data_IF_592828931583
#
_entry.id   IF_592828931583
#
_cell.length_a   1.000
_cell.length_b   1.000
_cell.length_c   1.000
_cell.angle_alpha   90.00
_cell.angle_beta   90.00
_cell.angle_gamma   90.00
#
_symmetry.space_group_name_H-M   'P 1'
#
loop_
_entity.id
_entity.type
_entity.pdbx_description
1 polymer ?
#
# COMPACT_ATOMS: atom_id res chain seq x y z
N UNK A 1 8.93 -8.19 -25.65
CA UNK A 1 7.05 -8.53 -25.21
C UNK A 1 6.49 -7.78 -26.24
N UNK A 2 6.08 -8.40 -28.06
CA UNK A 2 6.12 -6.65 -29.11
C UNK A 2 4.49 -7.01 -29.45
N UNK A 3 3.63 -5.91 -28.71
CA UNK A 3 1.77 -6.01 -29.03
C UNK A 3 1.33 -6.40 -28.21
N UNK A 4 1.39 -5.98 -26.73
CA UNK A 4 0.34 -6.43 -26.05
C UNK A 4 -1.14 -6.31 -26.91
N UNK A 5 -2.32 -7.05 -26.35
CA UNK A 5 -3.58 -7.11 -27.00
C UNK A 5 -4.25 -7.33 -25.99
N UNK A 6 -5.28 -6.14 -26.20
CA UNK A 6 -6.41 -6.01 -25.11
C UNK A 6 -7.36 -7.40 -25.60
N UNK A 7 -7.38 -8.10 -24.27
CA UNK A 7 -8.65 -9.27 -24.42
C UNK A 7 -9.62 -9.93 -23.96
N UNK A 8 -10.19 -8.26 -23.31
CA UNK A 8 -11.30 -7.77 -22.82
C UNK A 8 -11.56 -6.46 -21.74
N UNK A 9 -12.57 -6.69 -21.55
CA UNK A 9 -12.94 -5.50 -20.22
C UNK A 9 -12.15 -5.71 -18.92
N UNK A 10 -12.10 -4.69 -18.10
CA UNK A 10 -11.66 -4.94 -16.67
C UNK A 10 -12.87 -5.30 -15.93
N UNK A 11 -12.58 -6.41 -15.04
CA UNK A 11 -13.47 -6.92 -13.75
C UNK A 11 -13.82 -5.73 -12.71
N UNK A 12 -15.12 -5.46 -12.18
CA UNK A 12 -15.44 -4.55 -11.38
C UNK A 12 -14.94 -5.38 -10.31
N UNK A 13 -14.34 -4.41 -9.04
CA UNK A 13 -13.87 -4.55 -7.93
C UNK A 13 -15.13 -5.25 -7.25
N UNK A 14 -16.74 -5.42 -7.05
CA UNK A 14 -17.26 -5.95 -6.42
C UNK A 14 -17.12 -7.20 -6.72
N UNK A 15 -17.09 -7.91 -8.01
CA UNK A 15 -16.16 -9.21 -8.48
C UNK A 15 -14.93 -10.11 -7.85
N UNK A 16 -14.14 -8.98 -7.90
CA UNK A 16 -12.85 -9.40 -7.46
C UNK A 16 -12.40 -9.08 -5.77
N UNK A 17 -13.74 -8.75 -5.31
CA UNK A 17 -12.89 -7.86 -4.01
C UNK A 17 -13.40 -9.44 -2.91
N UNK A 18 -14.03 -10.21 -3.09
CA UNK A 18 -13.61 -11.71 -2.19
C UNK A 18 -12.30 -12.38 -2.53
N UNK A 19 -11.72 -12.21 -3.67
CA UNK A 19 -10.37 -13.35 -3.25
C UNK A 19 -9.34 -12.73 -3.13
N UNK A 20 -9.50 -10.71 -3.34
CA UNK A 20 -8.50 -9.60 -2.71
C UNK A 20 -8.54 -9.33 -2.13
N UNK A 21 -9.25 -9.42 -0.70
CA UNK A 21 -9.64 -8.80 0.63
C UNK A 21 -8.62 -9.63 1.50
N UNK A 22 -8.87 -10.99 1.45
CA UNK A 22 -7.73 -11.93 1.72
C UNK A 22 -6.52 -11.28 1.65
N UNK A 23 -6.22 -11.19 0.81
CA UNK A 23 -4.47 -10.52 0.53
C UNK A 23 -4.29 -9.25 1.08
N UNK A 24 -5.48 -8.60 0.92
CA UNK A 24 -4.95 -7.13 1.53
C UNK A 24 -4.89 -6.80 2.78
N UNK A 25 -5.94 -7.84 3.58
CA UNK A 25 -5.67 -7.90 5.10
C UNK A 25 -4.51 -8.61 5.60
N UNK A 26 -4.42 -9.50 4.80
CA UNK A 26 -2.86 -10.07 5.82
C UNK A 26 -1.62 -9.59 4.76
N UNK A 27 -1.60 -9.30 3.80
CA UNK A 27 -0.46 -9.01 3.34
C UNK A 27 -0.29 -7.72 3.07
N UNK A 28 -0.92 -7.01 2.58
CA UNK A 28 -1.09 -5.64 1.91
C UNK A 28 -0.84 -4.56 3.22
N UNK A 29 -1.89 -4.65 4.08
CA UNK A 29 -1.67 -3.93 5.14
C UNK A 29 -0.67 -4.03 6.53
N UNK A 30 -0.70 -4.94 6.70
CA UNK A 30 -0.13 -5.06 8.11
C UNK A 30 1.68 -5.57 7.13
N UNK A 31 1.52 -5.81 6.19
CA UNK A 31 2.85 -6.05 5.90
C UNK A 31 3.88 -5.10 4.92
N UNK A 32 3.10 -4.91 4.11
CA UNK A 32 3.66 -3.82 2.78
C UNK A 32 3.64 -2.73 2.97
N UNK A 33 2.20 -1.76 3.31
CA UNK A 33 2.02 -1.03 3.47
C UNK A 33 2.78 -0.53 4.73
N UNK A 34 2.45 -1.10 6.03
CA UNK A 34 2.99 -0.80 7.10
C UNK A 34 4.69 -0.70 7.03
N UNK A 35 5.30 -1.81 6.63
CA UNK A 35 7.00 -1.78 6.12
C UNK A 35 7.37 -0.04 5.39
N UNK A 36 6.03 -0.39 4.41
CA UNK A 36 6.43 1.16 3.03
C UNK A 36 6.18 2.58 4.29
N UNK A 37 5.27 2.61 5.16
CA UNK A 37 5.36 3.39 5.95
C UNK A 37 6.72 3.71 6.86
N UNK A 38 7.09 2.83 7.90
CA UNK A 38 8.21 2.63 8.46
C UNK A 38 9.33 3.12 7.60
N UNK A 39 9.51 2.23 6.50
CA UNK A 39 11.15 3.21 5.78
C UNK A 39 10.61 4.76 5.28
N UNK A 40 9.54 4.98 4.90
CA UNK A 40 9.13 6.39 4.78
C UNK A 40 9.37 7.42 5.76
N UNK A 41 9.51 6.86 7.12
CA UNK A 41 9.28 7.96 8.37
C UNK A 41 11.22 7.59 8.84
N UNK A 42 12.00 6.34 8.58
CA UNK A 42 12.75 6.59 8.72
C UNK A 42 14.08 7.44 7.55
N UNK A 43 13.70 7.49 6.94
CA UNK A 43 13.73 8.02 5.62
C UNK A 43 13.94 9.92 5.46
N UNK A 44 12.36 10.29 6.23
CA UNK A 44 12.54 11.47 6.57
C UNK A 44 13.28 11.78 7.89
N UNK A 45 13.33 10.99 8.76
CA UNK A 45 14.43 11.18 10.13
C UNK A 45 15.71 11.36 9.53
N UNK A 46 16.27 10.97 8.21
CA UNK A 46 18.02 10.16 8.09
C UNK A 46 18.50 9.04 8.74
N UNK A 47 17.40 8.26 9.34
CA UNK A 47 18.03 7.18 9.75
C UNK A 47 18.68 6.48 8.94
N UNK A 48 19.58 5.23 9.48
CA UNK A 48 20.47 4.99 8.34
C UNK A 48 20.11 3.06 8.78
N UNK A 49 18.48 2.73 9.27
CA UNK A 49 18.34 1.37 9.59
C UNK A 49 16.43 2.04 9.30
N UNK A 50 15.79 1.58 8.79
CA UNK A 50 14.53 1.18 8.75
C UNK A 50 14.04 -0.57 10.31
N UNK A 51 12.84 -0.04 10.70
CA UNK A 51 13.16 -1.18 11.44
C UNK A 51 11.12 -1.14 11.95
N UNK A 52 11.00 -2.24 12.13
CA UNK A 52 9.34 -2.65 12.38
C UNK A 52 8.72 -4.00 13.10
N UNK A 53 8.24 -3.76 13.75
CA UNK A 53 8.02 -5.03 14.48
C UNK A 53 6.05 -5.53 14.29
N UNK A 54 6.54 -6.23 13.25
CA UNK A 54 4.97 -7.01 12.73
C UNK A 54 5.29 -8.63 13.00
N UNK A 55 3.82 -8.49 13.27
CA UNK A 55 3.13 -10.39 13.90
C UNK A 55 4.35 -10.86 15.27
N UNK A 56 4.66 -9.86 16.00
CA UNK A 56 5.60 -10.01 17.36
C UNK A 56 6.89 -9.93 17.13
N UNK A 57 7.70 -10.05 15.56
CA UNK A 57 8.88 -10.25 15.21
C UNK A 57 9.61 -8.75 15.08
N UNK A 58 10.61 -8.65 15.40
CA UNK A 58 11.21 -7.45 14.43
C UNK A 58 12.12 -7.38 13.22
N UNK A 59 11.83 -6.59 12.13
CA UNK A 59 12.18 -6.87 10.86
C UNK A 59 13.42 -5.62 11.14
N UNK A 60 14.15 -5.41 10.33
CA UNK A 60 14.98 -4.86 10.10
C UNK A 60 16.03 -4.67 8.67
N UNK A 61 15.68 -3.62 7.93
CA UNK A 61 16.88 -3.14 6.52
C UNK A 61 17.42 -1.99 6.80
N UNK A 62 18.48 -1.26 6.20
CA UNK A 62 18.80 -0.23 5.34
C UNK A 62 17.71 0.64 5.16
N UNK A 63 17.61 1.94 5.40
CA UNK A 63 16.77 2.39 4.90
C UNK A 63 16.69 2.67 3.40
N UNK A 64 15.75 2.62 2.21
CA UNK A 64 16.41 3.49 1.29
C UNK A 64 15.19 4.57 0.38
N UNK A 65 15.52 5.42 -0.18
CA UNK A 65 15.15 6.35 -0.44
C UNK A 65 13.82 6.07 -1.41
N UNK A 66 13.95 5.28 -2.47
CA UNK A 66 13.44 4.60 -3.56
C UNK A 66 11.67 4.14 -2.83
N UNK A 67 12.00 3.33 -1.88
CA UNK A 67 10.13 2.98 -1.72
C UNK A 67 10.01 4.01 -0.64
N UNK A 68 10.53 5.30 0.09
CA UNK A 68 9.68 6.08 0.42
C UNK A 68 8.94 7.19 -0.59
N UNK A 69 9.88 7.30 -1.68
CA UNK A 69 8.97 7.98 -2.79
C UNK A 69 8.01 7.22 -3.93
N UNK A 70 8.26 6.16 -3.42
CA UNK A 70 6.98 4.99 -4.01
C UNK A 70 5.99 5.09 -3.57
N UNK A 71 6.11 4.96 -1.66
CA UNK A 71 4.73 5.15 -0.78
C UNK A 71 4.13 6.61 -1.27
N UNK A 72 4.59 7.30 -1.41
CA UNK A 72 4.35 9.13 -1.82
C UNK A 72 3.24 8.80 -3.06
N UNK A 73 3.44 8.45 -3.90
CA UNK A 73 3.44 8.34 -5.39
C UNK A 73 1.93 7.45 -5.19
N UNK A 74 1.93 6.18 -4.07
CA UNK A 74 0.85 5.71 -4.05
C UNK A 74 -0.32 6.53 -3.18
N UNK A 75 0.05 7.37 -1.93
CA UNK A 75 -0.87 8.42 -1.51
C UNK A 75 -1.51 9.46 -2.57
N UNK A 76 -0.48 10.16 -3.47
CA UNK A 76 -1.16 10.60 -4.76
C UNK A 76 -2.21 10.30 -5.53
N UNK A 77 -2.07 9.11 -5.75
CA UNK A 77 -2.79 8.30 -6.61
C UNK A 77 -4.16 7.55 -6.15
N UNK A 78 -3.91 7.53 -4.37
CA UNK A 78 -5.38 7.57 -3.75
C UNK A 78 -5.77 8.75 -3.42
N UNK A 79 -5.23 10.06 -3.27
CA UNK A 79 -6.08 11.17 -3.43
C UNK A 79 -6.67 11.35 -4.95
N UNK A 80 -6.61 11.16 -6.14
CA UNK A 80 -6.76 11.53 -7.08
C UNK A 80 -8.88 11.11 -7.65
N UNK A 81 -7.72 9.31 -6.61
CA UNK A 81 -9.91 8.27 -7.10
C UNK A 81 -10.15 8.03 -5.83
N UNK A 82 -10.00 8.83 -4.50
CA UNK A 82 -10.84 8.72 -3.25
C UNK A 82 -12.09 9.24 -3.33
N UNK A 83 -12.77 9.86 -4.51
CA UNK A 83 -14.15 10.19 -5.09
C UNK A 83 -14.63 9.08 -5.09
N UNK A 84 -14.61 7.89 -5.44
CA UNK A 84 -14.74 6.38 -5.54
C UNK A 84 -15.24 5.57 -4.07
N UNK A 85 -16.25 5.85 -4.00
CA UNK A 85 -16.88 4.97 -2.59
C UNK A 85 -16.37 3.73 -2.40
N UNK A 86 -16.69 3.08 -3.48
CA UNK A 86 -16.21 1.39 -3.63
C UNK A 86 -14.67 1.07 -3.55
N UNK A 87 -13.89 1.97 -3.99
CA UNK A 87 -12.34 2.10 -3.30
C UNK A 87 -12.43 2.46 -2.02
N UNK A 88 -12.89 3.19 -1.25
CA UNK A 88 -12.51 4.12 0.48
C UNK A 88 -13.16 2.38 0.44
N UNK A 89 -14.28 2.42 0.57
CA UNK A 89 -14.62 1.26 1.16
C UNK A 89 -14.00 -0.41 1.20
N UNK A 90 -13.34 -0.49 -0.01
CA UNK A 90 -12.57 -1.71 0.05
C UNK A 90 -11.21 -1.56 0.82
N UNK A 91 -10.47 -0.10 1.06
CA UNK A 91 -9.37 0.01 1.31
C UNK A 91 -9.60 0.38 2.79
N UNK A 92 -10.52 0.95 3.32
CA UNK A 92 -11.34 0.93 4.71
C UNK A 92 -11.22 -0.64 5.50
N UNK A 93 -12.24 -1.71 4.86
CA UNK A 93 -12.34 -2.73 5.28
C UNK A 93 -11.05 -3.80 5.15
N UNK A 94 -9.98 -3.56 3.98
CA UNK A 94 -8.86 -4.07 4.55
C UNK A 94 -7.75 -3.16 4.87
N UNK A 95 -7.65 -2.48 6.08
CA UNK A 95 -6.89 -1.68 7.19
C UNK A 95 -6.11 -0.91 6.02
N UNK A 96 -5.69 -0.63 4.81
CA UNK A 96 -5.30 -0.43 4.41
C UNK A 96 -4.95 1.60 4.17
N UNK A 97 -6.24 1.95 4.09
CA UNK A 97 -6.23 3.17 4.60
C UNK A 97 -5.89 4.45 4.52
N UNK A 98 -5.75 3.76 6.31
CA UNK A 98 -4.78 4.60 7.19
C UNK A 98 -3.30 4.98 6.55
N UNK A 99 -2.30 4.07 5.58
CA UNK A 99 -1.51 4.28 5.20
C UNK A 99 -1.30 5.00 4.06
N UNK A 100 -2.47 5.39 3.39
CA UNK A 100 -2.39 5.91 2.10
C UNK A 100 -3.09 7.78 2.46
N UNK A 101 -4.04 7.81 3.49
CA UNK A 101 -4.44 9.36 3.93
C UNK A 101 -3.25 10.16 4.28
N UNK A 102 -2.98 11.21 4.12
CA UNK A 102 -1.69 12.12 4.49
C UNK A 102 -1.89 12.21 6.26
N UNK A 103 -0.53 11.68 6.22
CA UNK A 103 0.01 11.59 7.77
C UNK A 103 -0.48 13.14 8.53
N UNK A 104 -0.88 13.54 9.59
CA UNK A 104 -0.94 14.72 10.46
C UNK A 104 0.55 15.38 10.88
#
# INVERSE_FOLDING_TARGET
>A
MDHPLVEGDFEPLDSLAPTLKPLYEREIAPHFLAWSQANAKAWAAGEKTTELTMEGRRYYQNTFKYPAGSLQILVNKYQDAKHDAGLIDFLRDTHCLPYLEPQP
#
